data_IF_666236236781
#
_entry.id   IF_666236236781
#
_cell.length_a   1.000
_cell.length_b   1.000
_cell.length_c   1.000
_cell.angle_alpha   90.00
_cell.angle_beta   90.00
_cell.angle_gamma   90.00
#
_symmetry.space_group_name_H-M   'P 1'
#
loop_
_entity.id
_entity.type
_entity.pdbx_description
1 polymer ?
#
# COMPACT_ATOMS: atom_id res chain seq x y z
N UNK A 1 -0.13 -7.42 7.27
CA UNK A 1 -0.37 -6.70 5.83
C UNK A 1 -1.61 -7.90 4.61
N UNK A 2 -2.24 -6.81 4.50
CA UNK A 2 -3.62 -7.16 3.75
C UNK A 2 -3.69 -6.95 2.47
N UNK A 3 -3.66 -8.33 1.47
CA UNK A 3 -3.51 -8.30 0.21
C UNK A 3 -4.65 -8.06 -0.23
N UNK A 4 -5.37 -7.27 -1.27
CA UNK A 4 -6.77 -7.67 -2.56
C UNK A 4 -6.25 -7.83 -3.28
N UNK A 5 -7.47 -9.26 -3.58
CA UNK A 5 -7.27 -9.90 -5.39
C UNK A 5 -9.07 -9.61 -5.52
N UNK A 6 -8.87 -9.24 -6.96
CA UNK A 6 -10.58 -8.50 -7.18
C UNK A 6 -10.29 -9.23 -8.52
N UNK A 7 -11.69 -9.89 -8.98
CA UNK A 7 -11.58 -10.73 -9.97
C UNK A 7 -10.93 -9.76 -11.03
N UNK A 8 -10.09 -10.29 -12.40
CA UNK A 8 -9.73 -9.83 -13.33
C UNK A 8 -10.06 -9.64 -14.64
N UNK A 9 -10.44 -8.63 -14.56
CA UNK A 9 -10.87 -7.92 -16.22
C UNK A 9 -10.33 -6.71 -16.42
N UNK A 10 -9.73 -5.58 -16.09
CA UNK A 10 -9.35 -4.05 -16.71
C UNK A 10 -7.61 -4.15 -16.14
N UNK A 11 -6.49 -5.01 -16.39
CA UNK A 11 -5.22 -4.32 -16.47
C UNK A 11 -4.70 -4.21 -17.22
N UNK A 12 -5.78 -4.54 -18.49
CA UNK A 12 -4.69 -4.21 -20.34
C UNK A 12 -4.62 -3.10 -20.81
N UNK A 13 -5.08 -1.92 -20.27
CA UNK A 13 -5.42 -0.36 -20.70
C UNK A 13 -3.88 0.47 -19.78
N UNK A 14 -3.13 -0.03 -18.71
CA UNK A 14 -2.04 0.62 -18.30
C UNK A 14 -1.01 0.91 -19.00
N UNK A 15 -0.71 -0.57 -19.84
CA UNK A 15 0.33 -0.78 -20.49
C UNK A 15 0.88 -0.13 -21.64
N UNK A 16 1.01 1.53 -21.33
CA UNK A 16 2.04 2.15 -22.61
C UNK A 16 3.18 2.80 -22.00
N UNK A 17 3.65 2.96 -20.60
CA UNK A 17 4.65 3.24 -20.20
C UNK A 17 5.77 2.69 -19.13
N UNK A 18 5.49 0.89 -19.70
CA UNK A 18 6.23 0.63 -18.66
C UNK A 18 6.06 -0.86 -19.26
N UNK A 19 6.53 -1.39 -20.25
CA UNK A 19 6.39 -2.13 -20.81
C UNK A 19 7.35 -3.33 -21.02
N UNK A 20 8.48 -3.18 -20.60
CA UNK A 20 9.51 -3.26 -20.18
C UNK A 20 9.29 -4.37 -18.71
N UNK A 21 9.42 -3.54 -17.92
CA UNK A 21 9.10 -3.97 -16.23
C UNK A 21 7.83 -4.62 -16.29
N UNK A 22 6.95 -4.97 -17.29
CA UNK A 22 5.54 -5.07 -17.03
C UNK A 22 5.77 -6.39 -17.09
N UNK A 23 7.11 -6.48 -18.60
CA UNK A 23 6.77 -8.07 -18.96
C UNK A 23 7.28 -8.97 -17.77
N UNK A 24 7.72 -8.88 -17.05
CA UNK A 24 8.91 -9.92 -16.06
C UNK A 24 7.70 -9.54 -14.82
N UNK A 25 7.41 -9.01 -14.54
CA UNK A 25 6.40 -9.12 -12.91
C UNK A 25 4.81 -8.93 -12.91
N UNK A 26 4.26 -8.97 -14.12
CA UNK A 26 2.84 -8.37 -14.32
C UNK A 26 1.88 -9.52 -14.57
N UNK A 27 1.71 -10.80 -14.19
CA UNK A 27 0.95 -11.39 -14.11
C UNK A 27 0.45 -11.90 -12.56
N UNK A 28 0.54 -10.57 -11.91
CA UNK A 28 0.47 -10.88 -10.38
C UNK A 28 -1.11 -10.29 -10.34
N UNK A 29 -1.60 -11.73 -8.94
CA UNK A 29 -2.74 -11.94 -8.61
C UNK A 29 -3.32 -10.75 -7.66
N UNK A 30 -2.82 -9.97 -7.30
CA UNK A 30 -2.85 -9.05 -6.09
C UNK A 30 -2.82 -7.62 -6.90
N UNK A 31 -3.54 -6.53 -6.50
CA UNK A 31 -3.53 -5.16 -7.21
C UNK A 31 -3.64 -4.05 -6.09
N UNK A 32 -3.53 -4.57 -5.03
CA UNK A 32 -3.43 -3.28 -3.45
C UNK A 32 -3.31 -4.39 -2.22
N UNK A 33 -2.13 -3.79 -1.49
CA UNK A 33 -2.40 -3.98 -0.04
C UNK A 33 -2.19 -2.71 0.72
N UNK A 34 -2.16 -3.10 1.79
CA UNK A 34 -2.50 -2.41 2.92
C UNK A 34 -1.86 -2.90 4.39
N UNK A 35 -1.46 -1.91 5.73
CA UNK A 35 -1.27 -2.65 6.81
C UNK A 35 -2.26 -2.60 7.61
N UNK A 36 -3.00 -3.58 7.76
CA UNK A 36 -4.35 -3.91 8.62
C UNK A 36 -3.94 -3.79 10.00
N UNK A 37 -4.40 -3.36 10.78
CA UNK A 37 -4.16 -3.99 12.75
C UNK A 37 -5.93 -3.94 13.13
N UNK A 38 -5.69 -5.57 13.74
CA UNK A 38 -7.05 -5.90 13.97
C UNK A 38 -7.56 -4.92 15.11
N UNK A 39 -9.02 -4.81 14.93
CA UNK A 39 -9.56 -4.43 16.07
C UNK A 39 -10.63 -5.34 16.99
N UNK A 40 -11.80 -4.68 17.41
CA UNK A 40 -13.07 -5.45 17.92
C UNK A 40 -13.67 -5.97 16.99
N UNK A 41 -14.37 -6.80 17.22
CA UNK A 41 -16.08 -7.14 16.19
C UNK A 41 -15.37 -7.52 15.08
N UNK A 42 -14.13 -8.02 14.17
CA UNK A 42 -13.79 -8.39 13.40
C UNK A 42 -13.71 -7.25 12.33
N UNK A 43 -13.40 -6.26 12.76
CA UNK A 43 -12.67 -4.87 12.15
C UNK A 43 -11.61 -4.46 12.03
N UNK A 44 -10.57 -4.14 11.26
CA UNK A 44 -9.43 -3.94 10.93
C UNK A 44 -8.96 -2.45 10.84
N UNK A 45 -8.34 -1.52 11.41
CA UNK A 45 -8.10 -0.63 10.70
C UNK A 45 -6.43 -0.89 9.85
N UNK A 46 -7.00 -0.18 8.51
CA UNK A 46 -6.22 -0.33 7.33
C UNK A 46 -5.57 0.80 7.28
N UNK A 47 -4.37 0.93 7.13
CA UNK A 47 -3.31 1.83 6.73
C UNK A 47 -2.62 1.85 4.80
N UNK A 48 -2.95 2.68 4.10
CA UNK A 48 -2.19 2.83 2.98
C UNK A 48 -2.05 3.94 2.63
N UNK A 49 -1.72 3.62 1.25
CA UNK A 49 -1.10 5.63 0.64
C UNK A 49 -2.01 5.14 -1.13
N UNK A 50 -2.79 6.04 -1.36
CA UNK A 50 -3.43 6.71 -2.54
C UNK A 50 -2.93 7.58 -2.94
N UNK A 51 -2.71 8.12 -4.22
CA UNK A 51 -2.53 9.22 -5.33
C UNK A 51 -4.21 9.60 -5.21
N UNK A 52 -5.27 8.74 -5.71
CA UNK A 52 -6.62 9.78 -5.17
C UNK A 52 -7.15 10.23 -4.20
N UNK A 53 -6.38 9.41 -2.79
CA UNK A 53 -6.36 10.23 -1.71
C UNK A 53 -5.81 11.20 -1.29
N UNK A 54 -4.71 11.78 -2.00
CA UNK A 54 -4.05 13.11 -1.64
C UNK A 54 -2.70 12.50 -0.53
N UNK A 55 -2.42 11.02 -0.27
CA UNK A 55 -1.52 10.39 0.38
C UNK A 55 -2.09 9.74 1.31
N UNK A 56 -1.19 9.49 2.67
CA UNK A 56 -1.52 7.96 3.71
C UNK A 56 -3.27 8.20 4.47
N UNK A 57 -3.32 7.34 4.12
CA UNK A 57 -4.83 7.03 4.33
C UNK A 57 -5.23 6.30 5.44
N UNK A 58 -5.57 5.91 6.57
CA UNK A 58 -6.69 5.34 7.26
C UNK A 58 -8.32 5.26 7.14
N UNK A 59 -8.34 3.71 7.04
CA UNK A 59 -9.87 3.28 6.60
C UNK A 59 -10.11 1.90 7.89
N UNK A 60 -11.00 2.20 8.46
CA UNK A 60 -11.48 0.75 9.11
C UNK A 60 -12.55 0.20 8.29
N UNK A 61 -12.32 -1.13 8.29
CA UNK A 61 -13.47 -2.11 7.35
C UNK A 61 -13.17 -3.10 7.66
N UNK A 62 -14.04 -4.25 7.21
CA UNK A 62 -14.03 -5.81 7.06
C UNK A 62 -12.96 -5.97 6.33
N UNK A 63 -12.20 -7.03 6.62
CA UNK A 63 -11.38 -8.35 5.61
C UNK A 63 -11.31 -9.30 5.07
N UNK A 64 -13.03 -9.32 4.40
CA UNK A 64 -13.69 -10.95 4.14
C UNK A 64 -12.48 -11.34 3.34
N UNK A 65 -12.22 -12.72 3.56
CA UNK A 65 -11.43 -13.86 3.11
C UNK A 65 -11.72 -14.42 1.44
N UNK A 66 -12.59 -13.90 0.74
CA UNK A 66 -12.91 -13.97 -0.37
C UNK A 66 -12.23 -12.70 -0.94
N UNK A 67 -11.68 -12.00 -1.03
CA UNK A 67 -11.27 -10.22 -1.62
C UNK A 67 -9.87 -10.53 -1.17
N UNK A 68 -9.25 -10.68 0.39
CA UNK A 68 -8.32 -10.49 1.27
C UNK A 68 -7.37 -11.38 1.68
N UNK A 69 -6.47 -11.56 0.90
CA UNK A 69 -5.12 -12.28 1.58
C UNK A 69 -5.04 -11.73 2.53
N UNK A 70 -4.15 -11.98 4.24
CA UNK A 70 -3.84 -11.47 5.37
C UNK A 70 -2.53 -12.39 5.37
N UNK A 71 -1.71 -11.59 5.41
CA UNK A 71 -0.32 -12.01 6.24
C UNK A 71 0.02 -11.44 7.62
N UNK A 72 0.22 -12.13 8.31
CA UNK A 72 1.09 -11.71 9.89
C UNK A 72 1.64 -10.77 9.64
N UNK A 73 2.04 -9.43 10.36
CA UNK A 73 3.21 -8.70 10.56
C UNK A 73 3.77 -8.98 12.02
N UNK A 74 5.20 -8.94 12.06
CA UNK A 74 6.07 -8.59 13.25
C UNK A 74 6.02 -7.61 14.14
N UNK A 75 4.39 -6.35 14.01
CA UNK A 75 4.54 -5.47 14.50
C UNK A 75 3.62 -5.03 15.30
N UNK A 76 4.05 -3.93 16.17
CA UNK A 76 2.83 -3.79 17.19
C UNK A 76 1.96 -2.74 16.63
N UNK A 77 0.90 -2.48 17.02
CA UNK A 77 -0.43 -1.37 16.40
C UNK A 77 0.15 0.05 16.79
N UNK A 78 1.26 0.21 17.74
CA UNK A 78 1.49 1.52 18.23
C UNK A 78 2.38 2.11 17.38
N UNK A 79 3.43 0.76 16.64
CA UNK A 79 4.72 1.09 15.94
C UNK A 79 4.01 1.61 14.23
N UNK A 80 2.82 0.81 13.87
CA UNK A 80 1.76 1.15 13.24
C UNK A 80 1.32 2.45 12.65
N UNK A 81 0.83 2.86 14.16
CA UNK A 81 0.30 4.51 14.41
C UNK A 81 1.52 5.52 14.01
N UNK A 82 2.40 4.90 14.72
CA UNK A 82 3.60 5.92 14.73
C UNK A 82 4.38 6.31 13.05
N UNK A 83 4.55 5.39 12.40
CA UNK A 83 4.61 5.51 11.42
C UNK A 83 3.80 5.86 10.32
N UNK A 84 2.29 5.44 10.21
CA UNK A 84 1.28 6.10 10.35
C UNK A 84 1.24 7.93 10.28
N UNK A 85 1.46 8.07 11.28
CA UNK A 85 1.32 9.89 11.89
C UNK A 85 2.57 10.64 11.22
N UNK A 86 4.04 9.70 11.07
CA UNK A 86 4.86 10.57 10.15
C UNK A 86 5.00 11.10 8.97
N UNK A 87 4.02 10.14 7.95
CA UNK A 87 3.73 10.06 6.98
C UNK A 87 2.05 10.88 6.84
N UNK A 88 1.67 11.03 7.71
CA UNK A 88 -0.02 11.86 7.91
C UNK A 88 0.79 13.24 7.91
N UNK A 89 1.42 13.71 7.75
CA UNK A 89 2.22 15.35 8.36
C UNK A 89 2.56 15.91 7.45
N UNK A 90 1.99 15.68 5.52
CA UNK A 90 2.17 17.24 5.28
C UNK A 90 0.68 17.43 4.99
N UNK A 91 -0.28 18.34 5.80
CA UNK A 91 -1.33 18.56 6.11
C UNK A 91 -0.99 19.73 5.52
N UNK A 92 -2.26 19.92 4.52
CA UNK A 92 -2.42 21.07 3.49
C UNK A 92 -3.31 21.55 4.54
N UNK A 93 -1.97 22.92 4.71
CA UNK A 93 -2.73 23.62 5.40
C UNK A 93 -4.27 24.11 4.36
N UNK A 94 -5.05 24.17 5.44
CA UNK A 94 -6.78 25.04 5.13
C UNK A 94 -6.03 26.46 4.33
N UNK A 95 -5.34 27.10 4.57
CA UNK A 95 -5.04 27.97 3.32
C UNK A 95 -4.61 28.21 2.44
N UNK A 96 -4.66 26.64 1.99
CA UNK A 96 -3.79 27.11 0.43
C UNK A 96 -4.79 26.20 -0.15
N UNK A 97 -6.18 26.28 0.37
CA UNK A 97 -6.95 25.60 -1.15
C UNK A 97 -7.68 27.05 -1.89
N UNK A 98 -7.27 28.10 -1.53
CA UNK A 98 -7.15 28.99 -2.06
C UNK A 98 -6.10 29.86 -3.45
N UNK A 99 -4.99 29.08 -2.83
CA UNK A 99 -4.06 29.33 -3.80
C UNK A 99 -3.87 28.05 -4.90
N UNK A 100 -4.31 26.74 -5.06
CA UNK A 100 -3.94 25.71 -5.44
C UNK A 100 -4.47 25.05 -6.66
N UNK A 101 -5.29 26.35 -7.63
CA UNK A 101 -5.65 26.21 -8.85
C UNK A 101 -5.02 26.91 -9.73
N UNK A 102 -3.90 27.19 -9.36
CA UNK A 102 -2.61 28.05 -10.50
C UNK A 102 -1.56 27.39 -10.41
N UNK A 103 -1.08 26.08 -9.95
CA UNK A 103 0.70 25.72 -9.91
C UNK A 103 0.74 24.83 -10.40
N UNK A 104 0.76 24.18 -11.17
CA UNK A 104 1.63 22.69 -12.25
C UNK A 104 3.11 22.98 -11.44
N UNK A 105 3.61 21.97 -10.96
CA UNK A 105 5.05 21.15 -11.63
C UNK A 105 4.60 20.24 -10.32
N UNK A 106 5.21 18.99 -11.97
CA UNK A 106 5.66 17.80 -11.87
C UNK A 106 7.19 17.58 -11.72
N UNK A 107 7.26 17.16 -9.69
CA UNK A 107 9.06 16.47 -9.29
C UNK A 107 8.62 16.16 -8.43
N UNK A 108 7.12 15.52 -7.95
CA UNK A 108 7.42 14.74 -6.31
C UNK A 108 7.31 13.10 -6.66
N UNK A 109 8.30 12.76 -6.62
CA UNK A 109 8.34 11.11 -6.41
C UNK A 109 7.12 10.28 -5.48
N UNK A 110 5.95 9.35 -6.49
CA UNK A 110 4.48 9.81 -5.77
C UNK A 110 4.64 7.99 -4.87
N UNK A 111 4.02 8.50 -3.46
CA UNK A 111 4.03 7.45 -2.45
C UNK A 111 2.87 6.21 -2.97
N UNK A 112 3.32 5.05 -3.29
CA UNK A 112 2.18 3.86 -3.51
C UNK A 112 2.32 3.36 -2.60
N UNK A 113 0.63 2.32 -2.79
CA UNK A 113 0.45 1.66 -1.89
C UNK A 113 1.55 0.75 -1.13
N UNK A 114 2.18 -0.06 -2.41
CA UNK A 114 3.31 -0.88 -1.94
C UNK A 114 4.24 -0.17 -1.37
N UNK A 115 4.54 0.98 -2.22
CA UNK A 115 5.94 1.55 -1.12
C UNK A 115 5.83 1.94 0.08
N UNK A 116 4.23 2.69 0.27
CA UNK A 116 3.89 2.44 1.97
C UNK A 116 4.16 1.56 2.89
N UNK A 117 3.63 -0.09 1.98
CA UNK A 117 3.93 -1.16 3.06
C UNK A 117 5.74 -1.37 2.53
N UNK A 118 6.10 -1.07 1.60
CA UNK A 118 7.53 -1.58 1.97
C UNK A 118 8.69 -0.67 2.60
N UNK A 119 8.23 0.45 2.86
CA UNK A 119 8.94 1.46 3.81
C UNK A 119 8.76 1.68 5.35
N UNK A 120 7.53 1.16 5.18
CA UNK A 120 6.49 0.12 6.46
C UNK A 120 7.63 -0.89 7.26
N UNK A 121 8.15 -1.76 6.17
CA UNK A 121 8.85 -3.26 6.22
C UNK A 121 10.23 -2.78 6.66
N UNK A 122 11.14 -1.42 5.83
CA UNK A 122 12.28 -1.27 6.05
C UNK A 122 12.58 -1.60 4.67
N UNK A 123 12.41 -2.00 3.69
CA UNK A 123 12.63 -2.16 2.73
C UNK A 123 13.67 -1.15 2.16
N UNK A 124 14.62 -1.29 1.96
CA UNK A 124 15.53 -0.14 0.88
C UNK A 124 15.09 -0.14 -0.64
N UNK A 125 14.97 1.05 -1.36
CA UNK A 125 14.69 1.20 -2.63
C UNK A 125 13.21 0.74 -2.88
N UNK A 126 11.89 0.92 -1.97
CA UNK A 126 10.45 0.15 -1.89
C UNK A 126 9.92 1.07 -3.10
N UNK A 127 10.35 1.45 -3.96
CA UNK A 127 9.63 2.07 -4.99
C UNK A 127 9.79 1.07 -6.33
N UNK A 128 10.39 -0.13 -5.80
CA UNK A 128 10.67 -1.48 -7.07
C UNK A 128 10.01 -2.34 -6.34
N UNK A 129 9.19 -1.96 -5.11
CA UNK A 129 8.04 -3.03 -4.71
C UNK A 129 6.98 -2.93 -5.23
N UNK A 130 6.02 -4.03 -5.83
CA UNK A 130 4.43 -4.39 -6.54
C UNK A 130 3.91 -4.88 -5.24
N UNK A 131 2.60 -5.15 -4.82
CA UNK A 131 2.17 -5.87 -4.13
C UNK A 131 2.13 -7.19 -4.06
N UNK A 132 2.63 -8.13 -5.31
CA UNK A 132 2.80 -8.77 -5.57
C UNK A 132 4.39 -9.60 -4.96
N UNK A 133 5.12 -8.79 -5.37
CA UNK A 133 6.55 -8.86 -5.10
C UNK A 133 6.73 -8.80 -3.14
N UNK A 134 5.92 -7.68 -2.37
CA UNK A 134 5.22 -7.97 -1.20
C UNK A 134 5.29 -9.02 -0.90
N UNK A 135 4.22 -9.44 -1.52
CA UNK A 135 3.15 -11.01 -0.99
C UNK A 135 4.27 -11.82 -1.17
N UNK A 136 4.96 -11.97 -2.21
CA UNK A 136 5.87 -13.43 -2.63
C UNK A 136 6.96 -13.20 -1.34
N UNK A 137 7.64 -12.09 -0.93
CA UNK A 137 8.55 -11.52 0.21
C UNK A 137 8.41 -11.94 1.34
N UNK A 138 6.74 -11.71 1.82
CA UNK A 138 6.31 -11.96 2.97
C UNK A 138 6.11 -13.30 3.30
N UNK A 139 5.74 -13.85 2.47
CA UNK A 139 5.27 -15.57 1.98
C UNK A 139 6.59 -16.28 2.13
N UNK A 140 7.56 -15.93 1.77
CA UNK A 140 8.62 -16.62 1.92
C UNK A 140 9.46 -16.51 3.55
N UNK A 141 9.40 -15.27 3.88
CA UNK A 141 10.02 -15.21 5.09
C UNK A 141 8.90 -15.74 6.02
N UNK A 142 7.47 -15.81 6.27
CA UNK A 142 7.04 -16.49 7.51
C UNK A 142 7.06 -17.75 6.82
N UNK A 143 7.72 -18.70 5.95
CA UNK A 143 7.72 -20.14 6.18
C UNK A 143 8.86 -20.73 6.51
N UNK A 144 9.89 -19.28 7.10
CA UNK A 144 11.35 -19.72 7.68
C UNK A 144 11.18 -19.89 9.44
N UNK A 145 9.88 -19.11 9.63
CA UNK A 145 9.83 -18.82 11.41
C UNK A 145 9.07 -20.20 11.78
N UNK A 146 8.68 -20.81 11.22
CA UNK A 146 7.78 -22.14 11.45
C UNK A 146 8.59 -23.41 12.08
N UNK A 147 10.22 -23.31 12.08
CA UNK A 147 11.25 -24.46 12.63
C UNK A 147 11.69 -24.17 13.85
#
# INVERSE_FOLDING_TARGET
MAFYHGHTKKFFHLARLGDWLIRTVTSGFYSHCEIAVVQKHGLFDCYSSSKRDGGVRHKIMLLPADKWHLIPLTATPGQVLAFYRKHQGKKYDWWGVIGFILYHKSDDRQLFCSEFCAEFLGLSESWRYSPNLLHALLSSTCSFKKS
#
